data_IF_649542347704
#
_entry.id   IF_649542347704
#
_cell.length_a   1.000
_cell.length_b   1.000
_cell.length_c   1.000
_cell.angle_alpha   90.00
_cell.angle_beta   90.00
_cell.angle_gamma   90.00
#
_symmetry.space_group_name_H-M   'P 1'
#
loop_
_entity.id
_entity.type
_entity.pdbx_description
1 polymer ?
#
# COMPACT_ATOMS: atom_id res chain seq x y z
N UNK A 1 -1.45 10.19 -18.05
CA UNK A 1 -1.87 11.95 -17.28
C UNK A 1 -0.76 12.57 -17.59
N UNK A 2 -0.70 14.05 -17.80
CA UNK A 2 0.21 14.75 -18.29
C UNK A 2 0.91 15.66 -16.90
N UNK A 3 2.51 15.20 -17.15
CA UNK A 3 2.78 15.45 -15.86
C UNK A 3 2.89 17.14 -15.48
N UNK A 4 2.35 17.86 -16.78
CA UNK A 4 2.25 19.11 -16.62
C UNK A 4 1.44 19.65 -15.63
N UNK A 5 0.40 18.91 -15.69
CA UNK A 5 -1.24 18.83 -15.39
C UNK A 5 -0.83 18.68 -14.10
N UNK A 6 -0.42 17.72 -13.71
CA UNK A 6 -0.02 17.28 -12.21
C UNK A 6 0.70 18.25 -11.59
N UNK A 7 1.43 18.74 -11.96
CA UNK A 7 2.49 19.80 -11.37
C UNK A 7 1.52 21.89 -11.32
N UNK A 8 0.77 21.77 -12.45
CA UNK A 8 0.04 22.30 -12.60
C UNK A 8 -0.77 22.40 -11.09
N UNK A 9 -1.45 21.65 -11.12
CA UNK A 9 -2.40 21.21 -9.90
C UNK A 9 -1.79 21.56 -8.62
N UNK A 10 -0.51 20.75 -8.18
CA UNK A 10 0.39 20.61 -7.07
C UNK A 10 0.49 22.07 -6.79
N UNK A 11 0.80 22.60 -7.80
CA UNK A 11 1.29 24.68 -7.45
C UNK A 11 -0.13 25.45 -7.39
N UNK A 12 -1.03 24.99 -7.75
CA UNK A 12 -2.13 25.56 -7.50
C UNK A 12 -2.58 25.25 -6.23
N UNK A 13 -2.37 24.25 -5.42
CA UNK A 13 -3.04 23.48 -4.34
C UNK A 13 -1.44 24.57 -3.14
N UNK A 14 -0.68 24.66 -3.69
CA UNK A 14 0.33 25.45 -3.02
C UNK A 14 -0.01 27.13 -3.01
N UNK A 15 -0.39 28.04 -4.12
CA UNK A 15 -1.03 29.19 -4.33
C UNK A 15 -2.24 29.18 -3.41
N UNK A 16 -2.78 27.95 -2.87
CA UNK A 16 -3.90 28.43 -2.45
C UNK A 16 -4.29 27.67 -1.07
N UNK A 17 -2.49 27.83 -0.83
CA UNK A 17 -2.18 27.47 0.93
C UNK A 17 -2.19 25.94 1.05
N UNK A 18 -2.67 25.40 0.79
CA UNK A 18 -3.35 23.79 1.17
C UNK A 18 -1.82 23.07 1.30
N UNK A 19 -0.68 23.51 0.55
CA UNK A 19 0.50 22.87 0.49
C UNK A 19 1.53 23.91 0.99
N UNK A 20 2.17 23.50 1.99
CA UNK A 20 2.76 24.70 3.29
C UNK A 20 4.27 24.35 2.57
N UNK A 21 5.14 24.02 2.02
CA UNK A 21 6.43 24.13 1.32
C UNK A 21 6.79 23.22 0.08
N UNK A 22 7.87 24.09 -0.03
CA UNK A 22 8.47 23.71 -1.95
C UNK A 22 8.85 22.24 -1.34
N UNK A 23 9.99 21.90 -0.77
CA UNK A 23 10.04 20.72 -0.54
C UNK A 23 9.17 19.21 -0.67
N UNK A 24 8.27 19.82 0.20
CA UNK A 24 6.78 18.86 -0.05
C UNK A 24 6.23 19.29 -1.49
N UNK A 25 6.38 19.48 -1.99
CA UNK A 25 5.60 19.30 -3.57
C UNK A 25 6.64 19.04 -4.27
N UNK A 26 7.76 19.52 -4.08
CA UNK A 26 9.04 18.22 -5.00
C UNK A 26 9.10 17.12 -4.49
N UNK A 27 9.04 16.67 -3.36
CA UNK A 27 9.41 15.35 -2.84
C UNK A 27 8.03 14.58 -3.35
N UNK A 28 7.07 14.66 -3.70
CA UNK A 28 5.82 14.49 -3.69
C UNK A 28 5.54 14.19 -5.46
N UNK A 29 5.75 15.59 -6.65
CA UNK A 29 6.36 15.41 -7.47
C UNK A 29 7.23 14.11 -8.13
N UNK A 30 8.15 13.86 -7.26
CA UNK A 30 9.43 13.16 -7.51
C UNK A 30 9.05 11.58 -7.01
N UNK A 31 8.65 11.26 -6.29
CA UNK A 31 7.38 10.37 -6.35
C UNK A 31 6.44 9.83 -6.82
N UNK A 32 5.74 10.45 -7.73
CA UNK A 32 4.46 10.41 -8.38
C UNK A 32 5.35 10.65 -10.01
N UNK A 33 5.94 11.53 -10.02
CA UNK A 33 7.20 11.00 -11.47
C UNK A 33 8.04 9.74 -11.65
N UNK A 34 8.29 9.23 -10.05
CA UNK A 34 9.18 7.92 -10.56
C UNK A 34 8.12 6.66 -10.33
N UNK A 35 7.29 6.55 -9.75
CA UNK A 35 5.95 5.85 -10.10
C UNK A 35 5.47 5.51 -11.12
N UNK A 36 4.57 6.71 -11.87
CA UNK A 36 4.74 6.84 -13.11
C UNK A 36 5.51 6.47 -14.29
N UNK A 37 6.78 7.00 -14.07
CA UNK A 37 8.01 6.31 -15.04
C UNK A 37 7.97 5.15 -15.04
N UNK A 38 8.04 4.35 -13.95
CA UNK A 38 7.90 2.80 -13.68
C UNK A 38 6.59 2.32 -14.57
N UNK A 39 5.89 2.88 -14.40
CA UNK A 39 4.57 2.72 -15.30
C UNK A 39 4.99 2.56 -16.69
N UNK A 40 5.21 3.67 -16.84
CA UNK A 40 5.12 3.65 -18.24
C UNK A 40 6.54 2.75 -19.47
N UNK A 41 7.16 1.79 -18.77
CA UNK A 41 8.16 0.75 -18.90
C UNK A 41 7.01 -0.84 -18.96
N UNK A 42 6.80 -1.10 -19.74
CA UNK A 42 5.98 -2.81 -20.55
C UNK A 42 6.80 -3.71 -19.67
N UNK A 43 8.53 -3.62 -20.43
CA UNK A 43 9.34 -4.57 -20.09
C UNK A 43 9.66 -4.90 -18.76
N UNK A 44 9.44 -4.05 -17.66
CA UNK A 44 9.71 -3.85 -16.19
C UNK A 44 8.61 -4.69 -15.89
N UNK A 45 7.24 -4.29 -16.52
CA UNK A 45 6.30 -5.48 -16.30
C UNK A 45 6.30 -6.87 -16.20
N UNK A 46 6.37 -6.95 -17.74
CA UNK A 46 6.62 -8.35 -17.83
C UNK A 46 8.09 -9.27 -17.01
N UNK A 47 9.18 -8.41 -16.80
CA UNK A 47 10.02 -8.66 -15.56
C UNK A 47 9.24 -9.45 -14.39
N UNK A 48 8.25 -8.69 -13.89
CA UNK A 48 7.82 -8.19 -12.90
C UNK A 48 6.83 -9.72 -12.76
N UNK A 49 6.08 -9.62 -13.40
CA UNK A 49 5.58 -11.15 -13.78
C UNK A 49 6.30 -12.42 -13.79
N UNK A 50 7.38 -12.33 -14.30
CA UNK A 50 8.32 -13.56 -14.08
C UNK A 50 8.63 -14.16 -13.28
N UNK A 51 9.29 -13.02 -12.56
CA UNK A 51 10.19 -13.15 -11.35
C UNK A 51 8.66 -13.38 -10.10
N UNK A 52 7.83 -12.68 -10.29
CA UNK A 52 6.37 -13.45 -9.32
C UNK A 52 5.97 -14.37 -9.71
N UNK A 53 5.65 -14.90 -10.96
CA UNK A 53 5.61 -16.29 -11.16
C UNK A 53 6.74 -17.44 -10.08
N UNK A 54 8.04 -17.16 -10.49
CA UNK A 54 9.02 -17.78 -9.89
C UNK A 54 9.16 -17.64 -8.23
N UNK A 55 9.10 -16.74 -7.95
CA UNK A 55 8.90 -16.78 -6.13
C UNK A 55 7.76 -17.34 -5.64
N UNK A 56 6.75 -17.33 -6.14
CA UNK A 56 5.74 -17.81 -5.48
C UNK A 56 5.20 -19.64 -5.79
N UNK A 57 5.68 -20.06 -7.03
CA UNK A 57 5.42 -21.21 -7.68
C UNK A 57 5.16 -22.28 -6.68
N UNK A 58 6.58 -22.38 -5.43
CA UNK A 58 6.09 -23.25 -4.55
C UNK A 58 5.41 -23.18 -3.39
N UNK A 59 4.88 -22.28 -3.54
CA UNK A 59 3.90 -22.12 -2.16
C UNK A 59 2.40 -21.61 -2.66
N UNK A 60 1.88 -21.18 -3.89
CA UNK A 60 0.64 -20.83 -4.50
C UNK A 60 0.89 -21.87 -5.69
N UNK A 61 0.66 -22.79 -5.40
CA UNK A 61 0.42 -23.79 -6.81
C UNK A 61 -0.72 -23.58 -7.98
N UNK A 62 -2.25 -23.22 -7.25
CA UNK A 62 -2.89 -22.53 -8.17
C UNK A 62 -3.31 -20.83 -8.07
N UNK A 63 -2.13 -20.70 -8.38
CA UNK A 63 -1.96 -19.52 -8.97
C UNK A 63 -1.18 -19.19 -9.84
N UNK A 64 -2.22 -18.34 -11.32
CA UNK A 64 -1.62 -18.65 -12.57
C UNK A 64 -1.43 -17.14 -12.65
N UNK A 65 0.06 -17.26 -13.34
CA UNK A 65 0.33 -15.77 -13.60
C UNK A 65 0.78 -16.15 -15.52
N UNK A 66 0.34 -15.17 -16.35
CA UNK A 66 0.43 -15.40 -17.56
C UNK A 66 1.77 -15.31 -18.38
N UNK A 67 2.02 -15.88 -19.42
CA UNK A 67 3.70 -16.35 -19.59
C UNK A 67 3.51 -14.84 -20.86
N UNK A 68 4.59 -13.93 -20.24
CA UNK A 68 4.51 -12.79 -21.70
C UNK A 68 5.64 -13.13 -22.62
N UNK A 69 5.36 -12.87 -23.69
CA UNK A 69 6.29 -12.90 -24.55
C UNK A 69 7.41 -11.58 -25.32
N UNK A 70 8.59 -11.79 -24.61
CA UNK A 70 9.37 -10.95 -24.54
C UNK A 70 10.00 -10.69 -25.91
N UNK A 71 9.82 -11.34 -26.94
CA UNK A 71 10.18 -10.78 -28.42
C UNK A 71 9.08 -9.87 -28.87
N UNK A 72 7.96 -9.79 -28.38
CA UNK A 72 6.54 -8.92 -29.13
C UNK A 72 6.25 -8.12 -27.24
N UNK A 73 7.44 -8.37 -26.68
CA UNK A 73 6.92 -6.95 -25.79
C UNK A 73 8.08 -5.94 -26.22
N UNK A 74 7.87 -4.46 -25.45
CA UNK A 74 8.56 -3.46 -25.83
C UNK A 74 7.77 -2.61 -24.42
N UNK A 75 9.04 -0.98 -24.71
CA UNK A 75 8.35 -0.15 -23.71
C UNK A 75 7.37 0.27 -23.64
N UNK A 76 6.84 0.00 -24.62
CA UNK A 76 5.16 0.52 -25.15
C UNK A 76 3.87 -0.01 -25.54
N UNK A 77 4.30 -1.63 -25.38
CA UNK A 77 3.34 -2.75 -25.80
C UNK A 77 4.04 -3.94 -25.01
N UNK A 78 2.80 -4.65 -24.27
CA UNK A 78 3.04 -5.94 -23.73
C UNK A 78 2.30 -6.39 -24.20
N UNK A 79 2.65 -8.06 -24.47
CA UNK A 79 2.38 -9.16 -24.98
C UNK A 79 2.65 -10.55 -24.45
N UNK A 80 1.14 -11.32 -23.34
CA UNK A 80 1.02 -12.17 -23.04
C UNK A 80 0.05 -13.18 -23.38
N UNK A 81 0.51 -14.57 -22.84
CA UNK A 81 -0.27 -15.40 -23.39
C UNK A 81 -1.92 -14.87 -22.89
N UNK A 82 -3.36 -15.42 -23.79
CA UNK A 82 -4.07 -14.69 -23.49
C UNK A 82 -4.41 -15.96 -22.09
N UNK A 83 -5.75 -15.44 -21.24
CA UNK A 83 -5.93 -16.24 -19.84
C UNK A 83 -7.84 -15.99 -20.24
N UNK A 84 -8.00 -17.07 -20.40
CA UNK A 84 -9.75 -17.25 -20.10
C UNK A 84 -9.75 -17.60 -18.95
N UNK A 85 -10.76 -16.82 -18.39
CA UNK A 85 -11.28 -16.57 -16.98
C UNK A 85 -12.45 -16.23 -16.83
N UNK A 86 -13.10 -16.17 -15.44
CA UNK A 86 -14.64 -15.38 -14.76
C UNK A 86 -13.80 -14.54 -14.00
N UNK A 87 -15.00 -13.06 -14.09
CA UNK A 87 -14.31 -12.31 -12.75
C UNK A 87 -15.72 -12.61 -11.53
N UNK A 88 -15.04 -12.25 -10.51
CA UNK A 88 -15.46 -12.70 -9.66
C UNK A 88 -17.52 -12.91 -9.21
N UNK A 89 -17.51 -11.45 -9.86
CA UNK A 89 -19.03 -11.78 -10.30
C UNK A 89 -19.72 -12.35 -11.38
N UNK A 90 -18.89 -13.03 -11.81
CA UNK A 90 -19.70 -14.02 -12.99
C UNK A 90 -20.11 -15.14 -12.55
N UNK A 91 -19.33 -15.62 -10.88
CA UNK A 91 -19.25 -16.78 -10.88
C UNK A 91 -20.31 -17.47 -9.71
N UNK A 92 -20.49 -18.57 -9.32
CA UNK A 92 -21.20 -19.15 -8.82
C UNK A 92 -21.02 -19.10 -7.02
N UNK A 93 -21.75 -19.41 -6.47
CA UNK A 93 -21.01 -19.16 -4.67
C UNK A 93 -19.79 -19.55 -4.22
N UNK A 94 -19.91 -20.87 -4.78
CA UNK A 94 -19.03 -22.19 -4.43
C UNK A 94 -17.72 -21.47 -5.06
N UNK A 95 -17.67 -21.23 -5.76
CA UNK A 95 -16.50 -20.28 -6.97
C UNK A 95 -16.26 -19.15 -6.51
N UNK A 96 -16.91 -18.44 -6.37
CA UNK A 96 -16.44 -17.53 -5.34
C UNK A 96 -15.81 -17.27 -3.98
N UNK A 97 -16.38 -18.27 -3.22
CA UNK A 97 -15.35 -18.90 -2.35
C UNK A 97 -14.43 -19.15 -2.42
N UNK A 98 -14.27 -20.01 -3.19
CA UNK A 98 -12.93 -20.79 -3.76
C UNK A 98 -11.40 -19.69 -4.15
N UNK A 99 -11.75 -18.85 -4.96
CA UNK A 99 -11.57 -17.83 -5.86
C UNK A 99 -11.18 -16.60 -4.46
N UNK A 100 -11.98 -16.51 -3.54
CA UNK A 100 -11.85 -15.57 -2.83
C UNK A 100 -10.40 -16.36 -1.41
N UNK A 101 -10.62 -17.33 -1.35
CA UNK A 101 -9.49 -18.59 -0.79
C UNK A 101 -8.40 -18.25 -1.38
N UNK A 102 -8.40 -18.09 -2.49
CA UNK A 102 -7.48 -18.78 -3.37
C UNK A 102 -6.60 -17.38 -3.08
N UNK A 103 -7.22 -16.20 -3.54
CA UNK A 103 -6.66 -14.48 -2.85
C UNK A 103 -5.74 -14.10 -1.73
N UNK A 104 -6.79 -14.56 -0.51
CA UNK A 104 -6.61 -14.77 0.64
C UNK A 104 -5.34 -15.56 0.96
N UNK A 105 -4.85 -16.80 0.59
CA UNK A 105 -3.50 -17.62 0.58
C UNK A 105 -2.81 -16.89 -0.74
N UNK A 106 -3.15 -16.01 -1.42
CA UNK A 106 -1.94 -15.42 -2.03
C UNK A 106 -1.42 -13.95 -1.55
N UNK A 107 -2.29 -13.70 -0.72
CA UNK A 107 -2.22 -12.27 -0.50
C UNK A 107 -1.09 -12.81 1.17
N UNK A 108 -1.44 -13.49 1.94
CA UNK A 108 -0.58 -13.55 2.85
C UNK A 108 0.66 -14.69 2.97
N UNK A 109 0.57 -15.45 2.12
CA UNK A 109 1.72 -16.02 1.24
C UNK A 109 2.87 -14.83 0.94
N UNK A 110 2.39 -13.49 0.30
CA UNK A 110 3.05 -12.71 -0.44
C UNK A 110 3.43 -12.01 0.70
N UNK A 111 2.83 -11.71 1.85
CA UNK A 111 3.04 -10.48 2.73
C UNK A 111 3.71 -11.12 4.16
N UNK A 112 3.55 -12.68 4.20
CA UNK A 112 4.32 -13.13 5.61
C UNK A 112 5.42 -14.53 5.29
N UNK A 113 5.64 -14.96 3.40
CA UNK A 113 6.45 -16.28 3.47
C UNK A 113 7.43 -15.27 2.37
N UNK A 114 7.08 -15.04 1.45
CA UNK A 114 7.68 -14.70 0.34
C UNK A 114 8.28 -13.17 -0.27
N UNK A 115 7.32 -12.19 0.80
CA UNK A 115 7.99 -10.76 0.67
C UNK A 115 8.19 -10.23 -0.24
N UNK A 116 7.82 -10.50 -1.21
CA UNK A 116 7.85 -10.16 -3.26
C UNK A 116 5.94 -9.71 -3.57
N UNK A 117 5.77 -8.40 -3.57
CA UNK A 117 3.92 -8.33 -2.93
C UNK A 117 3.70 -7.60 -4.30
N UNK A 118 2.46 -7.96 -4.56
CA UNK A 118 2.05 -7.14 -5.52
C UNK A 118 1.06 -6.38 -4.49
N UNK A 119 1.26 -4.99 -5.08
CA UNK A 119 0.79 -3.56 -4.36
C UNK A 119 -0.99 -3.62 -5.36
N UNK A 120 -0.72 -3.70 -6.35
CA UNK A 120 -2.68 -3.40 -6.85
C UNK A 120 -3.38 -4.67 -6.89
N UNK A 121 -3.73 -5.49 -6.71
CA UNK A 121 -4.14 -6.65 -6.62
C UNK A 121 -5.51 -6.43 -6.85
N UNK A 122 -6.12 -5.42 -7.65
CA UNK A 122 -7.55 -5.00 -7.45
C UNK A 122 -8.67 -6.03 -8.66
N UNK A 123 -9.70 -6.49 -7.48
CA UNK A 123 -10.68 -7.13 -8.56
C UNK A 123 -10.55 -7.37 -10.23
N UNK A 124 -10.51 -6.07 -10.74
CA UNK A 124 -9.89 -6.51 -12.39
C UNK A 124 -9.17 -6.77 -12.77
N UNK A 125 -8.49 -7.46 -11.94
CA UNK A 125 -6.39 -8.03 -12.14
C UNK A 125 -6.77 -9.33 -12.00
N UNK A 126 -8.17 -9.57 -11.60
CA UNK A 126 -8.20 -11.45 -10.72
C UNK A 126 -9.51 -11.87 -11.97
N UNK A 127 -8.89 -13.13 -12.14
CA UNK A 127 -9.83 -14.29 -12.91
C UNK A 127 -9.86 -15.47 -12.28
N UNK A 128 -10.60 -16.25 -12.69
CA UNK A 128 -10.95 -17.20 -12.07
C UNK A 128 -11.43 -18.25 -13.44
N UNK A 129 -9.87 -19.09 -13.27
CA UNK A 129 -9.92 -20.20 -14.68
C UNK A 129 -10.95 -20.76 -14.28
N UNK A 130 -10.89 -21.51 -15.66
CA UNK A 130 -11.73 -23.06 -15.43
C UNK A 130 -10.93 -24.36 -15.06
N UNK A 131 -9.87 -23.93 -15.06
CA UNK A 131 -8.85 -25.08 -14.15
C UNK A 131 -9.24 -25.12 -12.70
N UNK A 132 -9.64 -23.91 -12.33
CA UNK A 132 -10.25 -23.27 -10.85
C UNK A 132 -8.62 -22.71 -10.38
N UNK A 133 -7.89 -22.39 -10.95
CA UNK A 133 -6.79 -21.27 -10.56
C UNK A 133 -6.85 -19.44 -10.32
N UNK A 134 -6.27 -18.92 -9.59
CA UNK A 134 -6.97 -17.27 -9.28
C UNK A 134 -5.54 -16.90 -10.52
N UNK A 135 -5.89 -16.03 -11.58
CA UNK A 135 -4.81 -15.81 -12.40
C UNK A 135 -5.04 -14.02 -12.08
N UNK A 136 -3.79 -13.67 -12.09
CA UNK A 136 -3.56 -12.27 -11.71
C UNK A 136 -2.90 -11.62 -13.25
N UNK A 137 -3.46 -10.50 -13.75
CA UNK A 137 -3.24 -10.34 -14.92
C UNK A 137 -1.61 -8.58 -14.93
N UNK A 138 -1.64 -8.23 -13.88
CA UNK A 138 -1.27 -6.82 -13.86
C UNK A 138 0.26 -7.13 -13.00
N UNK A 139 1.51 -6.68 -13.30
CA UNK A 139 2.31 -6.88 -12.38
C UNK A 139 3.33 -5.06 -12.60
N UNK A 140 2.55 -4.06 -12.70
CA UNK A 140 2.71 -2.98 -12.82
C UNK A 140 3.46 -2.11 -11.55
N UNK A 141 2.56 -2.72 -10.35
CA UNK A 141 3.22 -2.45 -9.36
C UNK A 141 3.36 -4.08 -8.44
N UNK A 142 4.63 -4.56 -8.49
CA UNK A 142 5.39 -5.25 -7.57
C UNK A 142 6.22 -4.48 -6.42
N UNK A 143 6.87 -5.04 -5.28
CA UNK A 143 7.91 -4.65 -4.88
C UNK A 143 8.14 -5.60 -3.69
N UNK A 144 9.29 -5.32 -3.62
CA UNK A 144 9.59 -6.54 -2.26
C UNK A 144 10.12 -5.63 -0.70
N UNK A 145 10.12 -6.38 0.11
CA UNK A 145 10.09 -6.40 1.49
C UNK A 145 10.76 -7.02 2.01
N UNK A 146 11.82 -6.69 2.93
CA UNK A 146 12.65 -7.09 3.76
C UNK A 146 12.57 -8.07 4.97
N UNK A 147 13.14 -9.19 4.62
CA UNK A 147 12.41 -9.98 5.78
C UNK A 147 12.32 -9.44 7.55
N UNK A 148 12.97 -8.53 7.93
CA UNK A 148 12.67 -7.33 9.38
C UNK A 148 11.22 -6.94 8.96
N UNK A 149 10.67 -6.10 7.70
CA UNK A 149 9.56 -5.62 7.32
C UNK A 149 8.40 -6.92 7.23
N UNK A 150 8.67 -7.89 6.81
CA UNK A 150 8.05 -8.93 7.14
C UNK A 150 7.41 -10.08 8.47
N UNK A 151 8.18 -9.86 8.72
CA UNK A 151 8.57 -10.13 10.39
C UNK A 151 7.71 -8.45 11.45
N UNK A 152 7.63 -7.72 11.24
CA UNK A 152 7.22 -6.16 11.39
C UNK A 152 5.35 -6.77 10.91
N UNK A 153 4.87 -7.10 9.86
CA UNK A 153 3.79 -7.30 9.16
C UNK A 153 3.06 -7.71 10.05
N UNK A 154 3.98 -9.56 9.89
CA UNK A 154 3.24 -10.36 10.96
C UNK A 154 2.87 -10.12 12.43
N UNK A 155 3.74 -9.28 13.04
CA UNK A 155 3.68 -8.58 14.08
C UNK A 155 2.58 -7.22 14.53
N UNK A 156 2.35 -6.89 13.44
CA UNK A 156 1.43 -5.53 13.43
C UNK A 156 -0.03 -6.93 13.43
N UNK A 157 0.12 -7.41 12.80
CA UNK A 157 -1.59 -8.15 12.19
C UNK A 157 -1.26 -8.70 14.04
N UNK A 158 -0.46 -9.51 14.83
CA UNK A 158 -1.23 -9.95 15.98
C UNK A 158 -1.47 -8.93 17.44
N UNK A 159 -0.57 -7.45 17.36
CA UNK A 159 -0.81 -6.57 18.49
C UNK A 159 -1.85 -5.99 17.81
N UNK A 160 -2.18 -5.52 16.73
CA UNK A 160 -3.95 -5.19 16.16
C UNK A 160 -4.74 -6.08 16.71
N UNK A 161 -4.69 -7.48 16.79
CA UNK A 161 -5.99 -8.19 17.65
C UNK A 161 -5.85 -8.28 18.84
N UNK A 162 -4.51 -8.25 19.38
CA UNK A 162 -4.59 -8.18 21.03
C UNK A 162 -4.45 -6.84 21.53
N UNK A 163 -4.78 -5.66 20.56
CA UNK A 163 -4.94 -4.68 20.61
C UNK A 163 -3.57 -3.88 21.61
N UNK A 164 -2.88 -4.68 21.37
CA UNK A 164 -1.24 -3.98 21.82
C UNK A 164 -0.98 -2.85 20.81
N UNK A 165 -1.14 -1.72 21.12
CA UNK A 165 -1.23 0.12 20.06
C UNK A 165 0.00 0.45 20.67
N UNK A 166 0.67 -0.03 21.38
CA UNK A 166 2.65 0.51 21.67
C UNK A 166 3.46 -0.33 21.08
N UNK A 167 3.17 -1.61 21.16
CA UNK A 167 3.86 -2.42 20.08
C UNK A 167 3.61 -2.50 18.30
N UNK A 168 2.41 -1.96 17.95
CA UNK A 168 2.21 -1.53 17.08
C UNK A 168 2.58 -0.26 16.80
N UNK A 169 2.99 0.75 16.85
CA UNK A 169 4.44 1.56 16.98
C UNK A 169 5.52 1.27 16.57
N UNK A 170 6.13 0.10 17.15
CA UNK A 170 7.35 -0.16 16.90
C UNK A 170 7.31 -1.18 15.46
N UNK A 171 6.31 -1.72 15.40
CA UNK A 171 6.09 -3.03 13.61
C UNK A 171 6.18 -1.66 12.53
N UNK A 172 4.81 -0.30 12.72
CA UNK A 172 5.03 0.76 12.00
C UNK A 172 6.20 1.74 11.78
N UNK A 173 7.30 1.81 12.58
CA UNK A 173 8.40 2.01 12.31
C UNK A 173 9.17 0.97 12.03
N UNK A 174 9.56 -0.27 12.47
CA UNK A 174 9.92 -1.18 11.46
C UNK A 174 9.43 -1.00 9.80
N UNK A 175 8.41 -1.22 9.67
CA UNK A 175 7.29 -0.72 8.08
C UNK A 175 8.25 0.36 7.77
N UNK A 176 9.05 1.40 8.06
CA UNK A 176 9.24 2.42 7.52
C UNK A 176 7.83 3.73 7.71
N UNK A 177 6.48 2.91 7.96
CA UNK A 177 5.09 3.84 8.18
C UNK A 177 5.18 5.43 9.11
N UNK A 178 6.36 5.15 9.90
CA UNK A 178 6.34 5.87 10.94
C UNK A 178 7.86 6.24 10.99
N UNK A 179 8.01 7.94 11.14
CA UNK A 179 9.45 7.99 11.08
C UNK A 179 10.01 7.86 12.80
N UNK A 180 11.62 8.22 12.96
CA UNK A 180 11.81 7.34 14.12
C UNK A 180 11.75 8.75 15.25
N UNK A 181 11.48 9.64 15.08
CA UNK A 181 11.09 10.73 16.03
C UNK A 181 9.40 11.34 15.01
N UNK A 182 8.11 10.84 16.41
CA UNK A 182 6.92 11.28 15.75
C UNK A 182 7.03 12.61 15.52
N UNK A 183 6.35 13.22 14.61
CA UNK A 183 6.25 14.57 14.82
C UNK A 183 4.49 15.23 14.75
N UNK A 184 3.80 16.29 15.19
CA UNK A 184 2.65 16.12 14.75
C UNK A 184 2.46 17.71 13.90
N UNK A 185 1.52 17.95 13.54
CA UNK A 185 1.06 19.07 12.55
C UNK A 185 0.05 19.92 13.60
N UNK A 186 1.19 21.61 13.22
CA UNK A 186 0.87 22.38 13.95
C UNK A 186 0.73 23.78 13.55
N UNK A 187 -0.21 24.33 13.75
CA UNK A 187 -0.45 25.90 13.00
C UNK A 187 1.10 26.97 13.25
N UNK A 188 1.32 27.46 12.65
CA UNK A 188 2.86 28.58 12.57
C UNK A 188 2.57 29.44 13.20
N UNK A 189 1.47 30.11 13.31
CA UNK A 189 1.54 31.34 14.33
C UNK A 189 1.22 31.24 16.05
N UNK A 190 0.65 30.07 16.32
CA UNK A 190 0.00 29.70 17.22
C UNK A 190 0.87 28.44 18.12
N UNK A 191 1.35 27.76 17.21
CA UNK A 191 2.25 26.62 17.90
C UNK A 191 1.19 25.26 18.02
N UNK A 192 0.04 25.48 18.06
CA UNK A 192 -1.10 24.61 18.44
C UNK A 192 -1.29 23.42 17.53
N UNK A 193 -1.81 22.13 17.72
CA UNK A 193 -2.10 21.42 17.10
C UNK A 193 -3.66 21.67 15.83
N UNK A 194 -3.02 21.81 14.71
CA UNK A 194 -4.16 22.25 13.48
C UNK A 194 -4.72 21.20 12.62
N UNK A 195 -5.49 21.49 11.87
CA UNK A 195 -6.27 20.80 10.91
C UNK A 195 -5.11 20.75 9.57
N UNK A 196 -4.84 19.47 8.97
CA UNK A 196 -3.60 19.73 8.18
C UNK A 196 -4.40 20.00 6.94
N UNK A 197 -5.32 21.01 7.02
CA UNK A 197 -5.97 21.82 5.71
C UNK A 197 -5.72 23.10 5.75
N UNK A 198 -5.13 23.61 7.01
CA UNK A 198 -4.12 24.56 7.39
C UNK A 198 -3.25 24.71 7.20
N UNK A 199 -2.71 25.77 7.24
CA UNK A 199 -1.19 26.14 6.54
C UNK A 199 -0.24 26.21 8.54
N UNK A 200 0.71 24.97 8.15
CA UNK A 200 0.78 24.60 9.42
C UNK A 200 2.52 24.17 9.11
N UNK A 201 3.45 23.21 9.90
CA UNK A 201 4.31 22.63 9.89
C UNK A 201 4.34 21.40 11.03
N UNK A 202 5.40 20.46 10.52
CA UNK A 202 5.44 19.14 11.74
C UNK A 202 6.51 19.63 12.56
N UNK A 203 5.81 19.44 13.88
CA UNK A 203 6.65 19.82 15.07
C UNK A 203 6.75 18.61 15.85
N UNK A 204 8.25 18.25 16.43
CA UNK A 204 8.51 16.88 16.64
C UNK A 204 7.87 16.97 18.30
N UNK A 205 7.26 15.82 18.72
CA UNK A 205 6.82 15.50 19.82
C UNK A 205 7.58 14.18 20.75
N UNK A 206 7.30 14.17 21.66
CA UNK A 206 7.81 13.48 23.01
C UNK A 206 7.36 11.33 22.46
N UNK A 207 7.89 11.07 22.66
CA UNK A 207 7.68 9.60 22.08
C UNK A 207 6.67 8.97 23.21
N UNK A 208 6.64 8.87 23.88
CA UNK A 208 5.62 9.00 25.18
C UNK A 208 4.29 9.41 25.25
N UNK A 209 4.24 10.83 25.11
CA UNK A 209 3.38 11.95 24.54
C UNK A 209 2.50 11.19 23.19
N UNK A 210 3.55 10.80 21.82
CA UNK A 210 2.84 9.94 20.75
C UNK A 210 1.99 8.42 21.12
N UNK A 211 2.64 7.72 21.90
CA UNK A 211 2.40 6.87 22.16
C UNK A 211 0.98 7.02 23.27
N UNK A 212 0.77 7.59 23.86
CA UNK A 212 -0.27 7.60 24.88
C UNK A 212 -1.67 8.20 24.02
N UNK A 213 -1.28 9.29 23.23
CA UNK A 213 -2.26 10.22 22.05
C UNK A 213 -2.54 8.80 21.27
N UNK A 214 -2.00 7.60 20.35
CA UNK A 214 -2.29 6.79 19.50
C UNK A 214 -3.03 5.36 20.48
N UNK A 215 -2.29 5.07 21.51
CA UNK A 215 -3.24 4.25 22.05
C UNK A 215 -4.59 4.49 22.34
N UNK A 216 -4.95 5.72 22.69
CA UNK A 216 -5.86 6.38 23.50
C UNK A 216 -7.48 7.27 22.40
N UNK A 217 -6.49 6.94 21.14
CA UNK A 217 -7.38 7.60 19.68
C UNK A 217 -7.80 5.92 19.64
N UNK A 218 -6.96 4.95 19.53
CA UNK A 218 -7.55 3.58 18.69
C UNK A 218 -8.17 2.99 19.56
N UNK A 219 -8.23 2.69 21.09
CA UNK A 219 -9.17 2.47 21.99
C UNK A 219 -10.11 2.97 21.87
N UNK A 220 -10.40 4.65 22.14
CA UNK A 220 -11.70 4.70 21.45
C UNK A 220 -12.77 4.31 20.62
N UNK A 221 -11.86 4.16 18.93
CA UNK A 221 -12.05 3.43 18.14
C UNK A 221 -12.74 1.85 17.77
N UNK A 222 -11.67 1.43 18.62
CA UNK A 222 -11.41 0.00 18.90
C UNK A 222 -12.74 -1.03 19.80
N UNK A 223 -13.95 0.10 19.85
CA UNK A 223 -14.77 -0.67 21.08
C UNK A 223 -15.14 -2.49 21.07
N UNK A 224 -16.06 -2.97 21.77
CA UNK A 224 -16.45 -4.35 21.62
C UNK A 224 -17.10 -4.64 20.43
N UNK A 225 -16.37 -5.16 19.74
CA UNK A 225 -17.28 -5.19 18.13
C UNK A 225 -16.82 -4.28 16.99
N UNK A 226 -15.51 -3.80 17.24
CA UNK A 226 -14.67 -2.80 16.65
C UNK A 226 -14.50 -3.83 15.06
N UNK A 227 -15.35 -2.82 13.74
CA UNK A 227 -14.78 -3.77 12.68
C UNK A 227 -13.31 -3.30 12.08
N UNK A 228 -13.16 -3.98 11.28
CA UNK A 228 -11.41 -3.51 10.54
C UNK A 228 -11.38 -2.02 9.56
N UNK A 229 -12.58 -1.99 9.21
CA UNK A 229 -13.12 -1.01 8.67
C UNK A 229 -12.80 0.72 9.47
N UNK A 230 -13.13 0.70 10.95
CA UNK A 230 -13.17 1.92 11.91
C UNK A 230 -12.00 1.82 12.40
N UNK A 231 -10.93 1.00 12.87
CA UNK A 231 -9.66 0.99 12.57
C UNK A 231 -8.53 1.14 11.55
N UNK A 232 -9.47 1.16 10.02
CA UNK A 232 -8.69 1.98 8.80
C UNK A 232 -9.19 3.70 9.10
N UNK A 233 -10.75 3.99 9.56
CA UNK A 233 -10.58 5.23 9.75
C UNK A 233 -9.89 6.12 10.75
N UNK A 234 -9.64 5.33 11.91
CA UNK A 234 -8.84 5.60 13.42
C UNK A 234 -7.41 5.70 13.04
N UNK A 235 -6.28 5.07 12.22
CA UNK A 235 -5.55 5.16 11.62
C UNK A 235 -5.31 6.38 10.71
N UNK A 236 -6.41 6.62 9.57
CA UNK A 236 -6.64 7.61 8.85
C UNK A 236 -6.69 9.06 9.77
N UNK A 237 -7.13 9.00 10.62
CA UNK A 237 -7.84 10.38 12.12
C UNK A 237 -6.21 10.34 12.25
N UNK A 238 -5.74 9.38 12.49
CA UNK A 238 -4.16 9.59 12.87
C UNK A 238 -3.38 10.11 12.00
N UNK A 239 -3.09 9.87 10.99
CA UNK A 239 -2.43 10.20 9.84
C UNK A 239 -2.83 11.59 9.81
N UNK A 240 -3.65 12.40 9.81
CA UNK A 240 -4.20 13.96 9.89
C UNK A 240 -3.49 14.52 10.63
N UNK A 241 -2.65 13.83 11.61
CA UNK A 241 -2.47 14.49 13.37
C UNK A 241 -1.37 14.59 13.11
N UNK A 242 -0.13 13.41 13.19
CA UNK A 242 0.96 12.74 12.89
C UNK A 242 0.80 12.67 11.96
N UNK A 243 2.86 12.40 11.65
CA UNK A 243 3.58 12.66 10.54
C UNK A 243 3.49 10.71 10.20
N UNK A 244 2.85 10.41 9.61
CA UNK A 244 3.10 9.18 8.37
C UNK A 244 3.64 9.31 7.18
N UNK A 245 4.85 8.45 6.97
CA UNK A 245 5.22 8.32 5.94
C UNK A 245 5.42 7.03 4.78
N UNK A 246 5.44 7.67 3.60
CA UNK A 246 5.26 6.31 2.76
C UNK A 246 6.58 5.97 2.23
N UNK A 247 6.88 4.85 2.68
CA UNK A 247 7.90 3.50 2.29
C UNK A 247 8.20 3.66 1.39
N UNK A 248 9.98 3.77 1.02
CA UNK A 248 9.88 3.75 -0.59
C UNK A 248 10.12 2.21 -1.33
N UNK A 249 9.64 1.49 -0.46
CA UNK A 249 9.52 -0.17 -0.64
C UNK A 249 7.65 -0.10 -1.30
N UNK A 250 6.69 1.15 -1.08
CA UNK A 250 5.69 1.22 -1.41
C UNK A 250 5.21 2.18 -2.74
#
# INVERSE_FOLDING_TARGET
>A
LDFVVVRALLDAARAAGVLSDEADVAEMTAEVGAGLFRELDFTQEARNARRFAREHAACLPDLLVPEYYERFTSRRVLCSAWVDGRKLGELGAAEQARMIKLALDACFTQLLRTGFIHADAHQGNLLYTRAGELALLDFGLVTQVTVAQQEAMALALLHTLARDWRALISDFRCMGLLPSTPALWVDRRTGLPASTLAPGCWSRVDDGAFADAFEAHLDACAGVGASFSELTVALSELSLRYRFILPSWM
#
